data_IF_766952619726
#
_entry.id   IF_766952619726
#
_cell.length_a   1.000
_cell.length_b   1.000
_cell.length_c   1.000
_cell.angle_alpha   90.00
_cell.angle_beta   90.00
_cell.angle_gamma   90.00
#
_symmetry.space_group_name_H-M   'P 1'
#
loop_
_entity.id
_entity.type
_entity.pdbx_description
1 polymer ?
#
# COMPACT_ATOMS: atom_id res chain seq x y z
N UNK A 1 -9.97 -13.46 6.70
CA UNK A 1 -9.01 -14.32 7.45
C UNK A 1 -8.25 -14.37 6.42
N UNK A 2 -6.52 -14.61 7.02
CA UNK A 2 -5.35 -14.99 6.87
C UNK A 2 -5.01 -16.46 6.28
N UNK A 3 -5.02 -16.54 5.15
CA UNK A 3 -4.91 -18.06 4.78
C UNK A 3 -3.58 -18.23 3.92
N UNK A 4 -2.37 -18.65 4.78
CA UNK A 4 -0.84 -18.82 4.27
C UNK A 4 -0.50 -20.23 4.42
N UNK A 5 -0.10 -21.04 3.85
CA UNK A 5 0.45 -22.49 4.18
C UNK A 5 0.65 -22.57 5.46
N UNK A 6 0.51 -23.38 6.18
CA UNK A 6 1.51 -23.79 7.87
C UNK A 6 3.27 -23.45 7.33
N UNK A 7 3.57 -24.27 5.90
CA UNK A 7 4.82 -24.42 5.78
C UNK A 7 5.78 -23.24 5.90
N UNK A 8 4.94 -22.10 5.67
CA UNK A 8 5.14 -20.38 5.48
C UNK A 8 5.34 -19.58 6.99
N UNK A 9 5.17 -20.18 7.74
CA UNK A 9 4.85 -19.29 9.33
C UNK A 9 5.97 -19.80 9.93
N UNK A 10 6.56 -18.27 10.55
CA UNK A 10 7.56 -18.35 11.35
C UNK A 10 7.78 -18.21 12.59
N UNK A 11 6.42 -16.87 12.73
CA UNK A 11 6.38 -16.45 14.29
C UNK A 11 7.26 -15.78 14.72
N UNK A 12 8.71 -15.30 14.67
CA UNK A 12 9.65 -14.81 14.90
C UNK A 12 9.39 -13.43 15.49
N UNK A 13 9.81 -12.89 16.81
CA UNK A 13 9.73 -11.68 17.41
C UNK A 13 11.30 -11.11 16.71
N UNK A 14 11.26 -9.69 16.44
CA UNK A 14 12.28 -8.81 15.92
C UNK A 14 12.20 -8.00 17.37
N UNK A 15 13.30 -8.03 17.92
CA UNK A 15 13.84 -6.63 19.16
C UNK A 15 13.91 -5.43 18.32
N UNK A 16 13.09 -4.68 19.25
CA UNK A 16 13.39 -3.36 18.17
C UNK A 16 14.21 -2.97 18.34
N UNK A 17 15.19 -3.25 19.11
CA UNK A 17 16.89 -2.63 19.15
C UNK A 17 17.84 -3.16 17.92
N UNK A 18 17.04 -4.08 17.17
CA UNK A 18 17.99 -4.85 15.84
C UNK A 18 17.73 -3.91 14.70
N UNK A 19 16.23 -3.05 15.04
CA UNK A 19 16.20 -1.66 13.99
C UNK A 19 17.02 -0.44 14.11
N UNK A 20 16.93 -0.41 15.59
CA UNK A 20 17.85 0.97 15.95
C UNK A 20 19.55 0.81 15.54
N UNK A 21 20.32 -0.65 15.34
CA UNK A 21 21.65 -1.46 14.97
C UNK A 21 21.88 -0.91 14.02
N UNK A 22 21.12 -1.56 12.91
CA UNK A 22 21.34 -1.78 11.69
C UNK A 22 20.55 -0.91 10.77
N UNK A 23 19.96 0.13 10.95
CA UNK A 23 19.49 1.05 10.72
C UNK A 23 19.90 2.54 10.85
N UNK A 24 20.04 3.24 9.64
CA UNK A 24 20.76 5.02 10.35
C UNK A 24 19.47 5.59 10.21
N UNK A 25 19.12 5.32 11.51
CA UNK A 25 17.89 6.46 12.27
C UNK A 25 18.44 7.49 12.71
N UNK A 26 17.69 8.56 12.60
CA UNK A 26 17.34 9.68 13.66
C UNK A 26 17.40 9.46 14.65
N UNK A 27 17.64 10.51 16.11
CA UNK A 27 17.25 9.88 17.45
C UNK A 27 15.84 10.03 17.55
N UNK A 28 15.08 11.56 16.56
CA UNK A 28 13.57 11.17 16.71
C UNK A 28 13.02 9.95 16.23
N UNK A 29 13.32 9.97 15.19
CA UNK A 29 12.82 8.11 14.50
C UNK A 29 12.69 7.11 15.44
N UNK A 30 13.93 6.99 16.59
CA UNK A 30 14.14 6.37 17.59
C UNK A 30 13.31 6.50 18.17
N UNK A 31 13.05 7.22 18.57
CA UNK A 31 12.01 8.19 20.13
C UNK A 31 10.24 7.77 19.89
N UNK A 32 9.83 8.08 18.10
CA UNK A 32 8.91 7.86 17.76
C UNK A 32 8.62 6.05 18.05
N UNK A 33 9.49 5.57 17.08
CA UNK A 33 9.46 3.87 16.86
C UNK A 33 9.09 3.45 18.65
N UNK A 34 10.01 3.79 19.38
CA UNK A 34 9.60 3.52 20.61
C UNK A 34 8.35 3.39 21.81
N UNK A 35 7.73 5.19 21.11
CA UNK A 35 6.85 5.61 21.87
C UNK A 35 5.42 4.71 20.81
N UNK A 36 5.77 4.59 20.13
CA UNK A 36 4.61 3.70 18.64
C UNK A 36 4.51 2.47 18.27
N UNK A 37 5.95 2.05 18.79
CA UNK A 37 5.51 0.25 18.34
C UNK A 37 5.87 -0.39 19.53
N UNK A 38 4.60 -1.34 20.08
CA UNK A 38 4.99 -2.00 20.94
C UNK A 38 5.81 -3.56 20.93
N UNK A 39 5.28 -4.37 19.37
CA UNK A 39 6.10 -5.37 19.11
C UNK A 39 6.22 -5.63 18.00
N UNK A 40 7.32 -6.20 17.11
CA UNK A 40 7.08 -6.62 15.74
C UNK A 40 7.46 -8.05 15.36
N UNK A 41 6.59 -8.51 14.39
CA UNK A 41 7.10 -10.57 14.75
C UNK A 41 7.28 -10.24 12.89
N UNK A 42 8.01 -11.17 12.81
CA UNK A 42 7.69 -12.03 10.93
C UNK A 42 7.11 -13.66 11.28
N UNK A 43 5.67 -12.77 10.83
CA UNK A 43 4.82 -13.81 11.19
C UNK A 43 4.74 -15.23 10.12
N UNK A 44 5.49 -15.07 8.90
CA UNK A 44 5.08 -15.39 7.59
C UNK A 44 6.26 -15.23 6.86
N UNK A 45 7.18 -16.15 5.60
CA UNK A 45 8.35 -15.98 5.45
C UNK A 45 8.31 -16.83 4.09
N UNK A 46 7.55 -16.39 3.03
CA UNK A 46 7.06 -16.57 1.47
C UNK A 46 8.47 -16.39 0.47
N UNK A 47 9.20 -17.93 0.44
CA UNK A 47 9.48 -18.26 -0.68
C UNK A 47 9.87 -18.99 -1.27
N UNK A 48 9.67 -19.18 -2.73
CA UNK A 48 9.53 -20.09 -3.80
C UNK A 48 9.07 -21.57 -3.39
N UNK A 49 10.42 -21.55 -2.81
CA UNK A 49 10.29 -23.41 -2.23
C UNK A 49 9.40 -23.63 -1.31
N UNK A 50 8.97 -22.98 -0.36
CA UNK A 50 7.75 -22.54 0.52
C UNK A 50 6.74 -22.50 0.20
N UNK A 51 6.87 -21.93 -1.08
CA UNK A 51 5.04 -22.05 -2.09
C UNK A 51 5.20 -23.36 -3.00
N UNK A 52 6.06 -24.03 -3.34
CA UNK A 52 6.36 -25.51 -4.04
C UNK A 52 6.57 -24.67 -5.38
N UNK A 53 7.25 -23.71 -5.80
CA UNK A 53 7.13 -23.19 -7.42
C UNK A 53 8.19 -23.75 -8.24
N UNK A 54 8.16 -24.40 -8.87
CA UNK A 54 9.02 -24.98 -9.51
C UNK A 54 10.34 -24.37 -10.29
N UNK A 55 10.21 -23.07 -11.07
CA UNK A 55 10.77 -21.76 -11.80
C UNK A 55 10.62 -20.81 -11.05
N UNK A 56 11.88 -20.03 -10.34
CA UNK A 56 12.01 -18.98 -9.18
C UNK A 56 13.17 -18.94 -9.32
N UNK A 57 13.62 -17.36 -9.06
CA UNK A 57 14.97 -17.15 -8.37
C UNK A 57 15.16 -17.45 -6.95
N UNK A 58 15.92 -18.42 -6.69
CA UNK A 58 15.71 -19.06 -5.57
C UNK A 58 16.24 -17.81 -4.21
N UNK A 59 16.75 -16.68 -4.42
CA UNK A 59 16.65 -15.40 -3.90
C UNK A 59 15.77 -14.58 -3.56
N UNK A 60 14.77 -14.57 -3.91
CA UNK A 60 13.23 -13.76 -3.86
C UNK A 60 12.83 -14.20 -2.30
N UNK A 61 12.40 -13.54 -1.59
CA UNK A 61 11.40 -13.81 -0.23
C UNK A 61 10.70 -12.49 0.51
N UNK A 62 9.38 -12.62 0.06
CA UNK A 62 8.75 -11.93 0.73
C UNK A 62 8.29 -12.41 2.52
N UNK A 63 8.65 -11.16 3.20
CA UNK A 63 8.48 -11.02 4.60
C UNK A 63 6.95 -10.57 5.00
N UNK A 64 6.16 -11.02 6.11
CA UNK A 64 5.41 -10.62 6.10
C UNK A 64 5.08 -10.07 7.94
N UNK A 65 5.55 -8.87 8.09
CA UNK A 65 5.76 -8.46 9.27
C UNK A 65 4.43 -8.08 9.85
N UNK A 66 4.02 -8.63 11.33
CA UNK A 66 3.01 -7.87 11.96
C UNK A 66 3.79 -7.01 12.89
N UNK A 67 3.00 -5.70 12.46
CA UNK A 67 3.76 -4.27 13.86
C UNK A 67 2.68 -4.44 15.28
N UNK A 68 2.22 -4.65 16.15
CA UNK A 68 1.05 -3.62 17.41
C UNK A 68 1.77 -2.74 17.36
N UNK A 69 0.96 -2.27 17.29
CA UNK A 69 1.38 -0.36 17.62
C UNK A 69 0.28 -0.13 18.88
N UNK A 70 1.09 1.16 19.25
CA UNK A 70 0.85 1.05 20.86
C UNK A 70 -0.97 2.42 20.84
N UNK A 71 -0.65 2.75 19.63
CA UNK A 71 -1.84 3.96 19.01
C UNK A 71 -1.78 3.66 17.23
N UNK A 72 -3.19 4.36 16.86
CA UNK A 72 -3.84 3.93 16.06
C UNK A 72 -3.07 5.18 14.90
N UNK A 73 -2.97 6.38 15.18
CA UNK A 73 -1.79 7.27 14.82
C UNK A 73 -0.31 7.29 15.10
N UNK A 74 0.15 6.80 13.70
CA UNK A 74 1.46 6.64 14.07
C UNK A 74 2.19 7.21 12.81
N UNK A 75 3.56 7.39 13.21
CA UNK A 75 3.88 8.03 12.05
C UNK A 75 4.42 7.38 10.93
N UNK A 76 3.87 7.17 9.55
CA UNK A 76 3.78 6.43 8.34
C UNK A 76 5.31 6.19 7.85
N UNK A 77 6.16 7.43 8.09
CA UNK A 77 7.51 7.17 7.50
C UNK A 77 8.30 6.01 8.10
N UNK A 78 8.12 5.38 9.47
CA UNK A 78 8.67 4.58 10.04
C UNK A 78 8.70 3.28 9.31
N UNK A 79 7.90 2.73 8.32
CA UNK A 79 7.34 1.85 7.45
C UNK A 79 8.08 1.99 6.19
N UNK A 80 7.81 2.95 5.98
CA UNK A 80 8.67 3.08 4.59
C UNK A 80 10.78 3.46 4.80
N UNK A 81 11.22 3.77 6.08
CA UNK A 81 12.41 3.72 6.79
C UNK A 81 13.02 2.04 6.76
N UNK A 82 11.94 1.53 7.55
CA UNK A 82 12.28 0.16 7.30
C UNK A 82 12.04 -0.65 5.92
N UNK A 83 11.24 -0.64 5.21
CA UNK A 83 11.20 -1.24 4.03
C UNK A 83 12.50 -1.07 2.99
N UNK A 84 13.22 0.52 2.96
CA UNK A 84 13.93 0.55 1.85
C UNK A 84 15.46 0.20 2.51
N UNK A 85 15.48 -0.29 3.89
CA UNK A 85 16.78 -0.63 4.88
C UNK A 85 16.80 -1.87 4.70
N UNK A 86 15.48 -2.75 4.27
CA UNK A 86 15.91 -4.15 4.13
C UNK A 86 16.23 -4.53 2.66
N UNK A 87 16.49 -6.07 2.75
CA UNK A 87 16.94 -6.44 0.95
C UNK A 87 16.10 -7.37 0.64
N UNK A 88 14.98 -7.52 1.98
CA UNK A 88 13.89 -8.62 1.00
C UNK A 88 12.48 -7.54 1.04
N UNK A 89 11.60 -8.11 0.19
CA UNK A 89 10.23 -7.76 0.30
C UNK A 89 9.52 -7.79 1.15
N UNK A 90 9.10 -6.56 1.63
CA UNK A 90 8.43 -6.35 3.29
C UNK A 90 6.79 -6.27 3.00
N UNK A 91 5.67 -7.11 3.54
CA UNK A 91 4.64 -6.65 3.61
C UNK A 91 4.04 -6.14 5.06
N UNK A 92 3.61 -5.71 5.67
CA UNK A 92 3.33 -5.37 6.81
C UNK A 92 2.07 -5.12 7.18
N UNK A 93 1.40 -6.02 8.59
CA UNK A 93 0.17 -5.69 9.12
C UNK A 93 0.33 -5.35 10.34
N UNK A 94 -0.31 -4.15 10.42
CA UNK A 94 -0.53 -2.80 11.08
C UNK A 94 -1.70 -3.29 12.43
N UNK A 95 -1.18 -3.71 13.81
CA UNK A 95 -2.61 -4.09 14.39
C UNK A 95 -2.38 -2.87 15.78
N UNK A 96 -3.59 -2.89 15.82
CA UNK A 96 -4.00 -1.83 17.15
C UNK A 96 -5.96 -2.27 17.95
N UNK A 97 -5.45 -2.63 18.53
CA UNK A 97 -6.93 -3.43 19.31
C UNK A 97 -6.76 -4.56 18.20
N UNK A 98 -8.41 -4.69 17.92
CA UNK A 98 -8.94 -5.62 17.00
C UNK A 98 -9.24 -5.19 15.63
N UNK A 99 -8.48 -4.28 15.28
CA UNK A 99 -8.07 -3.50 13.77
C UNK A 99 -7.11 -3.49 13.48
N UNK A 100 -7.00 -3.61 12.39
CA UNK A 100 -5.58 -4.07 11.34
C UNK A 100 -5.17 -3.16 10.04
N UNK A 101 -4.38 -2.87 9.56
CA UNK A 101 -4.02 -2.39 8.41
C UNK A 101 -3.16 -2.81 7.88
N UNK A 102 -3.27 -2.87 6.39
CA UNK A 102 -2.24 -3.16 5.23
C UNK A 102 -1.44 -2.17 5.16
N UNK A 103 -0.36 -2.47 4.93
CA UNK A 103 0.63 -1.67 4.29
C UNK A 103 1.73 -2.10 3.23
N UNK A 104 2.51 -1.63 2.17
CA UNK A 104 3.47 -2.28 1.62
C UNK A 104 3.74 -1.16 0.93
N UNK A 105 5.18 -1.19 0.64
CA UNK A 105 6.76 -0.08 0.02
C UNK A 105 6.63 -0.90 -1.24
N UNK A 106 6.21 -0.04 -2.21
CA UNK A 106 6.53 -0.23 -3.66
C UNK A 106 6.56 1.15 -4.07
N UNK A 107 7.85 1.90 -4.41
CA UNK A 107 8.37 3.68 -5.06
C UNK A 107 7.94 4.15 -3.71
N UNK A 108 6.42 3.99 -3.40
CA UNK A 108 6.12 4.50 -2.49
C UNK A 108 5.12 3.71 -1.05
N UNK A 109 4.92 4.54 -0.35
CA UNK A 109 4.27 3.54 0.56
C UNK A 109 2.42 3.87 0.35
N UNK A 110 2.47 2.64 -0.21
CA UNK A 110 0.31 2.46 -0.57
C UNK A 110 0.03 1.30 1.36
N UNK A 111 -1.10 2.21 1.23
CA UNK A 111 -1.64 1.67 3.17
C UNK A 111 -3.20 1.67 2.39
N UNK A 112 -3.74 0.43 3.05
CA UNK A 112 -5.28 0.06 3.28
C UNK A 112 -6.08 1.28 4.23
N UNK A 113 -7.30 1.15 3.91
CA UNK A 113 -8.37 1.49 5.29
C UNK A 113 -7.97 0.65 6.65
N UNK A 114 -8.44 0.96 7.95
CA UNK A 114 -8.29 0.39 9.00
C UNK A 114 -9.54 -0.92 8.59
N UNK A 115 -9.36 -1.71 9.04
CA UNK A 115 -10.66 -2.68 8.94
C UNK A 115 -10.27 -3.64 10.13
N UNK A 116 -11.43 -4.68 10.40
CA UNK A 116 -11.33 -5.68 11.81
C UNK A 116 -10.52 -6.30 10.80
N UNK A 117 -9.59 -7.52 12.11
CA UNK A 117 -8.89 -8.38 11.74
C UNK A 117 -9.91 -9.10 11.31
N UNK A 118 -10.49 -9.98 11.38
CA UNK A 118 -11.85 -10.37 10.43
C UNK A 118 -12.25 -10.64 9.31
N UNK A 119 -12.47 -9.19 8.86
CA UNK A 119 -12.50 -8.69 7.86
C UNK A 119 -11.01 -8.71 6.55
N UNK A 120 -9.93 -8.87 6.92
CA UNK A 120 -8.40 -9.49 6.48
C UNK A 120 -8.44 -10.23 5.80
N UNK A 121 -8.39 -10.78 4.47
CA UNK A 121 -8.21 -11.70 3.88
C UNK A 121 -6.92 -11.36 2.83
N UNK A 122 -6.17 -12.50 3.64
CA UNK A 122 -4.78 -12.20 2.42
C UNK A 122 -4.52 -13.98 2.02
N UNK A 123 -3.96 -13.92 1.44
CA UNK A 123 -3.45 -15.75 0.80
C UNK A 123 -2.22 -15.45 -0.41
N UNK A 124 -1.52 -16.26 -0.12
CA UNK A 124 -0.69 -16.70 -1.39
C UNK A 124 -1.35 -16.56 -3.04
N UNK A 125 -1.77 -15.87 -3.28
CA UNK A 125 -2.47 -16.48 -4.89
C UNK A 125 -1.09 -15.82 -6.16
N UNK A 126 -1.32 -16.71 -7.06
CA UNK A 126 -0.32 -17.22 -7.83
C UNK A 126 0.57 -18.33 -8.18
N UNK A 127 1.78 -18.20 -9.40
CA UNK A 127 1.96 -19.50 -10.16
C UNK A 127 3.58 -19.31 -9.91
N UNK A 128 3.97 -17.91 -9.29
CA UNK A 128 5.22 -17.53 -9.16
C UNK A 128 5.17 -16.78 -7.82
N UNK A 129 6.60 -16.30 -7.50
CA UNK A 129 7.06 -14.95 -6.04
C UNK A 129 6.55 -14.11 -6.16
N UNK A 130 6.56 -13.74 -7.80
CA UNK A 130 6.26 -12.39 -8.18
C UNK A 130 4.85 -11.81 -8.47
N UNK A 131 3.82 -12.98 -8.69
CA UNK A 131 2.66 -12.89 -9.27
C UNK A 131 2.27 -12.94 -7.45
N UNK A 132 2.32 -13.39 -6.82
CA UNK A 132 2.02 -13.38 -5.44
C UNK A 132 2.96 -11.98 -4.51
N UNK A 133 3.50 -11.65 -4.64
CA UNK A 133 3.94 -9.89 -4.68
C UNK A 133 2.77 -9.32 -5.03
N UNK A 134 2.66 -9.33 -6.33
CA UNK A 134 1.95 -8.20 -7.52
C UNK A 134 0.49 -8.71 -6.77
N UNK A 135 0.08 -9.58 -6.22
CA UNK A 135 -1.48 -9.97 -5.73
C UNK A 135 -1.46 -9.09 -3.97
N UNK A 136 -0.58 -9.07 -3.37
CA UNK A 136 -0.35 -8.36 -2.07
C UNK A 136 -0.37 -7.20 -2.33
N UNK A 137 0.44 -6.20 -3.31
CA UNK A 137 0.95 -4.95 -3.78
C UNK A 137 -1.13 -4.62 -3.77
N UNK A 138 -2.06 -5.38 -4.76
CA UNK A 138 -3.32 -5.03 -5.25
C UNK A 138 -3.97 -4.94 -3.77
N UNK A 139 -4.05 -5.84 -3.20
CA UNK A 139 -5.08 -5.61 -2.00
C UNK A 139 -5.02 -4.97 -1.00
N UNK A 140 -3.82 -3.91 -1.24
CA UNK A 140 -3.53 -2.82 -0.42
C UNK A 140 -3.48 -0.98 -1.44
N UNK A 141 -3.26 -1.25 -3.02
CA UNK A 141 -3.21 -0.18 -3.34
C UNK A 141 -4.07 0.26 -4.26
N UNK A 142 -5.13 -0.96 -4.05
CA UNK A 142 -6.60 -0.61 -4.89
C UNK A 142 -7.80 -1.08 -4.33
N UNK A 143 -7.92 -1.18 -3.07
CA UNK A 143 -8.96 -1.13 -1.89
C UNK A 143 -9.98 -0.59 -2.36
N UNK A 144 -9.75 0.73 -2.35
CA UNK A 144 -10.58 1.82 -2.88
C UNK A 144 -11.25 2.31 -3.97
N UNK A 145 -10.10 1.60 -4.99
CA UNK A 145 -10.24 1.67 -6.83
C UNK A 145 -11.11 0.84 -7.70
N UNK A 146 -12.50 1.02 -7.86
CA UNK A 146 -13.34 0.53 -9.00
C UNK A 146 -12.73 0.56 -10.45
N UNK A 147 -12.29 -0.66 -11.35
CA UNK A 147 -12.21 -0.17 -12.27
C UNK A 147 -10.49 0.17 -12.76
N UNK A 148 -10.08 -0.94 -12.33
CA UNK A 148 -8.39 -0.95 -12.63
C UNK A 148 -8.48 -2.07 -13.69
N UNK A 149 -7.63 -1.98 -14.98
CA UNK A 149 -7.36 -2.93 -15.70
C UNK A 149 -6.56 -4.22 -15.56
N UNK A 150 -7.58 -5.36 -15.61
CA UNK A 150 -7.02 -6.41 -14.92
C UNK A 150 -5.30 -7.08 -15.50
N UNK A 151 -5.56 -6.80 -17.04
CA UNK A 151 -4.16 -6.80 -17.97
C UNK A 151 -3.50 -6.30 -17.90
N UNK A 152 -2.83 -5.65 -17.41
CA UNK A 152 -1.39 -4.61 -17.47
C UNK A 152 -0.88 -5.08 -16.02
N UNK A 153 0.35 -4.43 -16.50
CA UNK A 153 1.71 -5.09 -15.11
C UNK A 153 1.15 -4.30 -13.77
N UNK A 154 1.83 -4.55 -13.06
CA UNK A 154 1.29 -4.40 -11.22
C UNK A 154 1.74 -2.71 -11.45
N UNK A 155 3.07 -2.04 -11.80
CA UNK A 155 3.44 -0.65 -12.24
C UNK A 155 2.75 -0.04 -12.79
N UNK A 156 2.50 -0.73 -13.72
CA UNK A 156 1.38 0.26 -15.17
C UNK A 156 0.18 0.66 -14.22
N UNK A 157 -0.68 -0.51 -13.32
CA UNK A 157 -1.64 -0.10 -12.15
C UNK A 157 -1.28 1.09 -11.02
N UNK A 158 -0.16 0.68 -10.77
CA UNK A 158 0.20 1.72 -9.63
C UNK A 158 0.64 3.39 -10.51
N UNK A 159 1.11 3.49 -11.55
CA UNK A 159 1.00 4.64 -12.33
C UNK A 159 0.09 5.39 -12.76
N UNK A 160 -1.02 4.20 -12.84
CA UNK A 160 -2.52 5.13 -13.09
C UNK A 160 -3.24 5.40 -11.83
N UNK A 161 -3.05 4.52 -10.71
CA UNK A 161 -3.56 5.36 -9.71
C UNK A 161 -2.37 6.25 -9.41
N UNK A 162 -1.52 6.72 -9.36
CA UNK A 162 -0.54 7.74 -9.14
C UNK A 162 -0.98 9.06 -9.94
N UNK A 163 -1.73 8.66 -11.00
CA UNK A 163 -2.23 10.21 -12.10
C UNK A 163 -4.01 10.44 -11.30
N UNK A 164 -4.62 9.39 -10.78
CA UNK A 164 -5.83 9.59 -10.40
C UNK A 164 -5.68 10.30 -8.78
N UNK A 165 -4.72 9.66 -8.34
CA UNK A 165 -4.42 10.56 -6.95
C UNK A 165 -4.22 11.96 -7.04
N UNK A 166 -3.37 12.61 -8.17
CA UNK A 166 -3.16 13.65 -8.46
C UNK A 166 -4.49 15.01 -9.12
N UNK A 167 -4.80 14.18 -10.31
CA UNK A 167 -6.04 14.53 -10.43
C UNK A 167 -7.27 14.47 -9.24
N UNK A 168 -7.42 13.87 -8.15
CA UNK A 168 -8.59 14.29 -7.40
C UNK A 168 -7.66 14.90 -6.16
N UNK A 169 -6.58 15.44 -5.97
CA UNK A 169 -5.93 16.41 -5.10
C UNK A 169 -6.14 17.56 -5.40
N UNK A 170 -5.99 17.79 -7.07
CA UNK A 170 -6.00 18.66 -7.44
C UNK A 170 -7.79 19.43 -7.56
N UNK A 171 -8.58 18.34 -7.99
CA UNK A 171 -9.90 18.53 -8.05
C UNK A 171 -10.32 19.29 -6.65
N UNK A 172 -9.82 18.42 -6.08
CA UNK A 172 -10.51 19.11 -4.44
C UNK A 172 -9.61 20.53 -3.69
N UNK A 173 -8.76 20.54 -4.69
CA UNK A 173 -7.65 22.22 -4.49
C UNK A 173 -8.76 23.26 -4.80
N UNK A 174 -8.98 23.07 -6.00
CA UNK A 174 -9.96 23.78 -7.11
C UNK A 174 -11.41 23.56 -6.87
N UNK A 175 -11.85 22.91 -6.22
CA UNK A 175 -13.37 22.93 -5.40
C UNK A 175 -12.89 23.93 -4.02
N UNK A 176 -11.83 23.88 -3.39
CA UNK A 176 -12.37 24.94 -1.86
C UNK A 176 -11.80 25.92 -2.84
N UNK A 177 -10.96 26.55 -3.73
CA UNK A 177 -10.68 27.66 -4.43
C UNK A 177 -12.26 28.61 -4.68
N UNK A 178 -13.38 27.36 -5.78
CA UNK A 178 -13.94 27.75 -6.47
C UNK A 178 -15.08 28.51 -5.23
N UNK A 179 -15.20 27.33 -3.95
CA UNK A 179 -16.08 27.46 -2.62
C UNK A 179 -15.64 29.10 -1.92
N UNK A 180 -14.73 29.43 -2.15
CA UNK A 180 -14.01 30.94 -1.16
C UNK A 180 -13.95 31.93 -2.46
N UNK A 181 -14.23 31.58 -3.48
CA UNK A 181 -14.09 32.57 -4.68
C UNK A 181 -14.99 33.30 -4.43
N UNK A 182 -15.41 35.11 -4.66
CA UNK A 182 -16.28 35.68 -4.36
C UNK A 182 -16.90 36.58 -5.65
N UNK A 183 -15.86 36.75 -6.79
CA UNK A 183 -15.61 37.23 -8.07
C UNK A 183 -16.09 36.17 -8.97
N UNK A 184 -17.13 37.28 -9.59
CA UNK A 184 -17.87 35.65 -10.48
C UNK A 184 -17.29 35.39 -11.97
N UNK A 185 -16.20 36.35 -12.51
CA UNK A 185 -15.37 36.37 -13.15
C UNK A 185 -14.43 34.91 -13.26
N UNK A 186 -13.55 35.09 -11.82
CA UNK A 186 -12.69 34.20 -11.51
C UNK A 186 -13.39 32.83 -11.12
N UNK A 187 -14.94 32.94 -10.27
CA UNK A 187 -15.10 31.61 -9.82
C UNK A 187 -15.76 30.80 -11.31
N UNK A 188 -16.23 31.28 -12.48
CA UNK A 188 -16.21 30.98 -13.46
C UNK A 188 -15.20 30.56 -14.20
N UNK A 189 -14.39 30.88 -14.30
CA UNK A 189 -13.07 30.20 -15.04
C UNK A 189 -12.17 29.04 -13.97
N UNK A 190 -12.27 28.95 -12.84
CA UNK A 190 -12.33 28.08 -11.74
C UNK A 190 -13.11 26.08 -11.44
N UNK A 191 -14.39 27.04 -12.08
CA UNK A 191 -15.42 26.18 -12.47
C UNK A 191 -14.93 25.29 -13.93
N UNK A 192 -14.66 26.03 -15.17
CA UNK A 192 -14.06 25.64 -16.40
C UNK A 192 -13.09 24.44 -16.10
N UNK A 193 -11.99 24.94 -15.15
CA UNK A 193 -10.97 23.69 -14.61
C UNK A 193 -11.31 22.66 -13.88
N UNK A 194 -12.14 23.01 -13.37
CA UNK A 194 -13.15 21.65 -12.17
C UNK A 194 -13.48 20.93 -13.76
N UNK A 195 -14.31 21.31 -14.24
CA UNK A 195 -14.87 20.53 -15.48
C UNK A 195 -14.07 19.67 -15.68
N UNK A 196 -12.79 20.42 -16.28
CA UNK A 196 -12.00 20.03 -17.45
C UNK A 196 -10.96 18.86 -16.42
N UNK A 197 -10.97 18.73 -15.43
CA UNK A 197 -10.24 17.79 -14.56
C UNK A 197 -11.47 16.49 -14.21
N UNK A 198 -12.51 17.11 -13.95
CA UNK A 198 -13.06 15.66 -13.41
C UNK A 198 -13.63 15.12 -14.61
N UNK A 199 -13.77 15.82 -16.24
CA UNK A 199 -13.85 14.71 -16.97
C UNK A 199 -12.16 13.89 -17.79
N UNK A 200 -11.13 14.40 -17.18
CA UNK A 200 -10.03 13.93 -17.61
C UNK A 200 -9.94 12.50 -16.74
N UNK A 201 -10.32 13.04 -15.51
CA UNK A 201 -10.76 11.82 -14.57
C UNK A 201 -11.89 10.56 -14.67
N UNK A 202 -12.58 10.98 -15.35
CA UNK A 202 -13.87 9.72 -15.63
C UNK A 202 -13.28 9.53 -17.22
N UNK A 203 -12.24 10.18 -18.16
CA UNK A 203 -11.69 8.93 -19.25
C UNK A 203 -10.83 8.51 -18.82
N UNK A 204 -9.98 8.21 -17.79
CA UNK A 204 -8.77 7.53 -17.14
C UNK A 204 -9.69 6.31 -16.53
N UNK A 205 -10.78 6.42 -15.87
CA UNK A 205 -11.58 5.20 -15.17
C UNK A 205 -12.63 4.43 -16.10
N UNK A 206 -13.29 4.97 -17.20
CA UNK A 206 -14.46 4.67 -17.94
C UNK A 206 -13.36 4.34 -18.83
N UNK A 207 -13.30 5.20 -19.65
CA UNK A 207 -12.55 5.46 -21.13
C UNK A 207 -11.61 3.99 -21.74
N UNK A 208 -11.67 2.69 -20.83
CA UNK A 208 -10.66 1.52 -21.60
C UNK A 208 -12.07 0.82 -21.70
N UNK A 209 -13.46 0.80 -21.46
CA UNK A 209 -14.44 -0.04 -21.61
C UNK A 209 -15.43 0.09 -23.61
N UNK A 210 -14.33 0.92 -24.05
CA UNK A 210 -15.55 1.68 -25.38
C UNK A 210 -14.43 1.17 -26.71
N UNK A 211 -13.21 0.68 -26.34
CA UNK A 211 -12.52 0.67 -27.47
C UNK A 211 -11.98 -1.17 -27.93
N UNK A 212 -12.93 -1.90 -27.20
CA UNK A 212 -12.78 -3.42 -27.88
C UNK A 212 -14.47 -3.61 -29.28
N UNK A 213 -14.92 -2.58 -29.21
CA UNK A 213 -15.59 -3.10 -30.22
C UNK A 213 -15.81 -2.38 -32.00
N UNK A 214 -14.33 -2.76 -32.43
CA UNK A 214 -14.85 -2.32 -33.58
C UNK A 214 -13.90 -3.48 -34.42
#
# INVERSE_FOLDING_TARGET
>A
MIKFPASVRVHKRLPKEAFYRHLTVSSAFKENFISEVDSIYVEWSLTPKSLNFEKSSFSEEILILIIQLKKQDFHKQLLEIIAKQNPHKLFFILSFKNDMQLAVYHGKLYQSKWMRAEDVYLSAEGFSIEEVWEHLIEKVAFQDLANIPENISIDNKLILRGKIDRLNSEILKIEKAVWKEQQPKKKFELYGQLRALKQELEDITHGQNENENT
#
